data_IF_994259799891
#
_entry.id   IF_994259799891
#
_cell.length_a   1.000
_cell.length_b   1.000
_cell.length_c   1.000
_cell.angle_alpha   90.00
_cell.angle_beta   90.00
_cell.angle_gamma   90.00
#
_symmetry.space_group_name_H-M   'P 1'
#
loop_
_entity.id
_entity.type
_entity.pdbx_description
1 polymer ?
#
# COMPACT_ATOMS: atom_id res chain seq x y z
N UNK A 1 -1.58 3.53 -7.41
CA UNK A 1 -0.13 4.05 -7.55
C UNK A 1 0.93 3.53 -8.88
N UNK A 2 1.49 3.97 -9.34
CA UNK A 2 3.02 3.37 -10.16
C UNK A 2 4.03 3.09 -9.59
N UNK A 3 4.55 1.79 -9.26
CA UNK A 3 5.78 1.21 -8.44
C UNK A 3 6.93 2.07 -8.30
N UNK A 4 6.88 2.76 -9.16
CA UNK A 4 8.29 3.96 -9.41
C UNK A 4 7.57 4.48 -8.18
N UNK A 5 6.62 5.27 -8.30
CA UNK A 5 6.32 6.26 -6.70
C UNK A 5 6.90 5.64 -5.56
N UNK A 6 6.56 4.65 -5.19
CA UNK A 6 6.52 3.56 -4.32
C UNK A 6 8.28 3.14 -3.86
N UNK A 7 8.63 3.37 -4.81
CA UNK A 7 10.20 3.18 -4.58
C UNK A 7 10.73 4.04 -4.51
N UNK A 8 10.81 5.19 -4.44
CA UNK A 8 11.41 6.41 -3.83
C UNK A 8 10.79 7.07 -2.52
N UNK A 9 9.93 6.18 -2.01
CA UNK A 9 9.20 6.73 -0.65
C UNK A 9 10.27 6.55 0.59
N UNK A 10 10.76 6.94 1.58
CA UNK A 10 11.38 6.62 2.18
C UNK A 10 10.61 5.67 3.41
N UNK A 11 11.10 4.62 4.11
CA UNK A 11 10.33 3.53 4.65
C UNK A 11 9.08 4.30 5.81
N UNK A 12 9.57 5.31 6.34
CA UNK A 12 8.07 5.85 7.54
C UNK A 12 7.37 6.52 6.77
N UNK A 13 7.63 7.08 5.29
CA UNK A 13 6.64 7.58 4.51
C UNK A 13 5.88 6.46 3.83
N UNK A 14 6.13 4.92 3.76
CA UNK A 14 5.75 3.62 3.09
C UNK A 14 4.61 3.62 4.48
N UNK A 15 4.96 3.79 5.84
CA UNK A 15 4.22 3.22 6.82
C UNK A 15 2.98 4.24 7.00
N UNK A 16 3.43 5.66 6.86
CA UNK A 16 2.20 6.57 6.77
C UNK A 16 1.48 6.50 5.70
N UNK A 17 1.75 5.99 4.44
CA UNK A 17 0.85 5.77 3.24
C UNK A 17 -0.02 4.50 3.25
N UNK A 18 0.41 3.58 4.07
CA UNK A 18 -0.13 2.08 4.29
C UNK A 18 -1.25 2.41 5.61
N UNK A 19 -1.41 3.69 6.51
CA UNK A 19 -2.18 3.88 7.38
C UNK A 19 -3.58 4.85 6.65
N UNK A 20 -2.79 5.67 5.68
CA UNK A 20 -3.79 6.46 4.90
C UNK A 20 -5.21 5.36 3.74
N UNK A 21 -4.00 4.80 3.51
CA UNK A 21 -4.86 3.52 2.30
C UNK A 21 -5.65 3.12 3.15
N UNK A 22 -5.53 2.62 4.30
CA UNK A 22 -6.09 1.65 5.46
C UNK A 22 -7.30 2.50 5.86
N UNK A 23 -7.42 3.91 5.54
CA UNK A 23 -8.57 4.34 6.08
C UNK A 23 -9.02 4.73 5.01
N UNK A 24 -8.64 5.04 3.80
CA UNK A 24 -9.44 4.96 2.62
C UNK A 24 -10.12 3.77 2.27
N UNK A 25 -9.36 2.71 2.49
CA UNK A 25 -10.42 1.51 2.30
C UNK A 25 -11.34 1.44 3.37
N UNK A 26 -11.48 1.60 4.49
CA UNK A 26 -12.83 1.87 5.28
C UNK A 26 -13.67 3.29 5.23
N UNK A 27 -13.06 3.99 4.69
CA UNK A 27 -14.36 5.05 3.88
C UNK A 27 -14.62 4.71 2.68
N UNK A 28 -14.38 3.83 1.72
CA UNK A 28 -14.79 3.20 0.61
C UNK A 28 -15.92 2.02 1.11
N UNK A 29 -15.48 1.01 2.14
CA UNK A 29 -16.35 0.14 2.75
C UNK A 29 -17.43 0.99 3.41
N UNK A 30 -17.45 2.25 3.45
CA UNK A 30 -18.65 2.76 4.73
C UNK A 30 -19.70 3.02 3.41
N UNK A 31 -19.12 3.63 2.87
CA UNK A 31 -19.98 4.18 1.09
C UNK A 31 -20.33 2.91 0.76
N UNK A 32 -19.82 1.85 0.25
CA UNK A 32 -20.29 0.62 0.20
C UNK A 32 -21.48 0.38 0.45
N UNK A 33 -21.38 0.22 2.08
CA UNK A 33 -22.55 -0.35 3.14
C UNK A 33 -23.70 0.37 3.18
N UNK A 34 -23.49 1.86 2.61
CA UNK A 34 -24.20 3.25 2.25
C UNK A 34 -25.13 3.12 0.77
N UNK A 35 -25.11 1.89 0.04
CA UNK A 35 -25.40 1.59 -1.43
C UNK A 35 -25.01 2.38 -2.78
N UNK A 36 -23.72 3.13 -2.18
CA UNK A 36 -22.98 3.53 -3.45
C UNK A 36 -22.11 3.03 -3.54
N UNK A 37 -22.21 1.90 -5.08
CA UNK A 37 -21.20 1.21 -5.23
C UNK A 37 -20.13 1.24 -6.65
N UNK A 38 -20.01 2.55 -6.88
CA UNK A 38 -19.16 3.29 -7.79
C UNK A 38 -17.16 3.34 -7.14
N UNK A 39 -17.19 2.82 -6.11
CA UNK A 39 -16.21 2.92 -5.38
C UNK A 39 -15.48 1.40 -5.30
N UNK A 40 -16.09 0.25 -5.87
CA UNK A 40 -15.24 -1.04 -6.21
C UNK A 40 -14.15 -0.85 -6.63
N UNK A 41 -14.01 -0.29 -7.92
CA UNK A 41 -12.85 -0.05 -9.11
C UNK A 41 -11.42 0.30 -8.40
N UNK A 42 -11.89 1.62 -7.56
CA UNK A 42 -11.29 2.14 -6.20
C UNK A 42 -10.42 1.37 -5.37
N UNK A 43 -11.31 0.68 -4.34
CA UNK A 43 -10.88 -0.09 -3.83
C UNK A 43 -10.13 -1.50 -3.99
N UNK A 44 -10.23 -2.09 -5.22
CA UNK A 44 -9.00 -3.55 -5.78
C UNK A 44 -8.04 -2.27 -6.07
N UNK A 45 -7.95 -0.74 -6.69
CA UNK A 45 -6.85 -0.56 -7.14
C UNK A 45 -5.80 -0.40 -5.75
N UNK A 46 -6.64 0.47 -4.75
CA UNK A 46 -5.98 0.72 -3.08
C UNK A 46 -5.22 -0.71 -2.18
N UNK A 47 -6.16 -1.90 -2.91
CA UNK A 47 -5.63 -2.77 -2.04
C UNK A 47 -4.52 -3.66 -2.91
N UNK A 48 -4.14 -3.74 -4.29
CA UNK A 48 -3.12 -3.56 -5.13
C UNK A 48 -2.18 -2.49 -4.88
N UNK A 49 -2.50 -1.32 -4.41
CA UNK A 49 -1.09 -0.54 -3.98
C UNK A 49 -0.40 -0.81 -2.47
N UNK A 50 -1.07 -1.58 -1.51
CA UNK A 50 -0.66 -1.77 -0.23
C UNK A 50 -0.06 -3.20 -0.38
N UNK A 51 -0.48 -3.73 -1.37
CA UNK A 51 0.26 -5.37 -1.84
C UNK A 51 1.77 -4.81 -2.41
N UNK A 52 1.77 -3.64 -3.18
CA UNK A 52 3.23 -3.30 -3.70
C UNK A 52 3.85 -2.75 -2.69
N UNK A 53 3.24 -1.67 -1.78
CA UNK A 53 4.35 -1.40 -0.28
C UNK A 53 4.64 -2.26 -0.02
N UNK A 54 4.12 -3.04 0.57
CA UNK A 54 4.37 -4.51 1.56
C UNK A 54 5.69 -5.42 0.57
N UNK A 55 5.71 -4.87 -0.98
CA UNK A 55 6.26 -5.98 -1.44
C UNK A 55 7.84 -5.33 -1.44
N UNK A 56 7.67 -4.19 -1.93
CA UNK A 56 9.11 -3.20 -2.13
C UNK A 56 9.65 -2.96 -0.46
N UNK A 57 8.82 -2.93 0.55
CA UNK A 57 9.45 -2.86 1.56
C UNK A 57 10.03 -4.39 2.32
N UNK A 58 9.61 -5.65 1.50
CA UNK A 58 10.06 -6.56 2.02
C UNK A 58 11.43 -6.92 0.81
N UNK A 59 11.41 -6.02 -0.14
CA UNK A 59 12.66 -6.12 -0.89
C UNK A 59 13.70 -5.17 -0.01
N UNK A 60 13.23 -4.45 0.65
CA UNK A 60 14.36 -3.49 1.11
C UNK A 60 15.13 -4.56 1.98
N UNK A 61 14.15 -5.00 2.83
CA UNK A 61 14.25 -5.91 3.89
C UNK A 61 15.87 -7.59 3.68
N UNK A 62 14.73 -8.03 2.57
CA UNK A 62 15.71 -8.90 2.22
C UNK A 62 16.96 -8.80 1.27
N UNK A 63 17.37 -7.74 1.03
CA UNK A 63 18.58 -6.59 0.51
C UNK A 63 19.74 -6.39 1.58
N UNK A 64 19.31 -6.08 2.84
CA UNK A 64 20.14 -5.79 3.94
C UNK A 64 20.29 -7.10 4.85
N UNK A 65 19.52 -7.90 4.32
CA UNK A 65 19.42 -9.48 5.01
C UNK A 65 20.64 -10.46 4.42
N UNK A 66 20.33 -10.26 3.09
CA UNK A 66 21.76 -10.83 2.23
C UNK A 66 23.38 -9.95 2.38
N UNK A 67 23.16 -8.48 2.54
CA UNK A 67 24.32 -8.13 2.98
C UNK A 67 24.79 -8.22 4.80
N UNK A 68 24.19 -8.68 5.48
CA UNK A 68 24.85 -9.23 6.64
C UNK A 68 25.40 -10.70 6.96
N UNK A 69 24.91 -11.50 5.79
CA UNK A 69 25.40 -12.80 5.62
C UNK A 69 27.10 -13.03 4.74
N UNK A 70 27.50 -11.59 4.48
CA UNK A 70 28.58 -12.31 3.51
C UNK A 70 29.54 -11.88 4.78
#
# INVERSE_FOLDING_TARGET
MKAEKIRDLSDEELRNQERDFAEQIFRLRFQMATGQTEGLSKLRSLRKDIARLKTVRRQREMQSDSAVKK
#
